data_IF_007117438976
#
_entry.id   IF_007117438976
#
_cell.length_a   1.000
_cell.length_b   1.000
_cell.length_c   1.000
_cell.angle_alpha   90.00
_cell.angle_beta   90.00
_cell.angle_gamma   90.00
#
_symmetry.space_group_name_H-M   'P 1'
#
loop_
_entity.id
_entity.type
_entity.pdbx_description
1 polymer ?
#
# COMPACT_ATOMS: atom_id res chain seq x y z
N UNK A 1 -4.30 -76.99 -9.20
CA UNK A 1 -4.74 -76.07 -8.31
C UNK A 1 -5.36 -74.82 -9.12
N UNK A 2 -6.40 -74.41 -8.27
CA UNK A 2 -7.85 -73.94 -8.80
C UNK A 2 -7.26 -73.03 -9.88
N UNK A 3 -8.11 -72.92 -11.23
CA UNK A 3 -9.54 -72.59 -11.33
C UNK A 3 -10.43 -71.14 -11.64
N UNK A 4 -10.45 -70.94 -12.60
CA UNK A 4 -11.57 -70.13 -13.76
C UNK A 4 -11.53 -68.26 -12.60
N UNK A 5 -12.24 -67.10 -13.76
CA UNK A 5 -13.00 -66.94 -14.51
C UNK A 5 -12.87 -65.72 -15.12
N UNK A 6 -13.20 -65.32 -16.55
CA UNK A 6 -14.08 -64.58 -16.94
C UNK A 6 -14.33 -62.81 -16.50
N UNK A 7 -14.31 -62.12 -16.53
CA UNK A 7 -14.61 -61.27 -18.15
C UNK A 7 -15.96 -61.18 -17.95
N UNK A 8 -15.86 -59.57 -17.54
CA UNK A 8 -17.03 -58.70 -17.88
C UNK A 8 -17.39 -57.47 -17.38
N UNK A 9 -17.67 -56.01 -17.48
CA UNK A 9 -18.79 -55.81 -18.75
C UNK A 9 -18.59 -54.63 -18.49
N UNK A 10 -19.07 -53.55 -19.26
CA UNK A 10 -19.30 -52.42 -18.87
C UNK A 10 -20.87 -52.10 -18.87
N UNK A 11 -20.91 -50.60 -17.74
CA UNK A 11 -21.93 -50.24 -17.52
C UNK A 11 -21.66 -49.41 -15.89
N UNK A 12 -22.42 -48.13 -15.92
CA UNK A 12 -23.32 -47.31 -15.18
C UNK A 12 -22.31 -45.93 -15.12
N UNK A 13 -23.28 -44.65 -15.43
CA UNK A 13 -24.40 -45.02 -15.37
C UNK A 13 -24.77 -43.61 -14.93
N UNK A 14 -24.78 -41.83 -15.08
CA UNK A 14 -25.68 -41.15 -15.09
C UNK A 14 -26.45 -41.25 -13.78
N UNK A 15 -26.49 -40.32 -12.33
CA UNK A 15 -27.80 -40.31 -11.51
C UNK A 15 -27.28 -39.45 -10.33
N UNK A 16 -26.70 -37.98 -10.85
CA UNK A 16 -26.79 -36.87 -10.12
C UNK A 16 -28.61 -36.83 -9.50
N UNK A 17 -28.50 -37.68 -7.81
CA UNK A 17 -29.91 -37.39 -7.39
C UNK A 17 -30.13 -36.08 -6.29
N UNK A 18 -31.15 -35.37 -6.81
CA UNK A 18 -31.82 -34.26 -6.45
C UNK A 18 -31.74 -34.40 -4.63
N UNK A 19 -30.92 -33.57 -3.66
CA UNK A 19 -31.30 -33.31 -2.59
C UNK A 19 -32.23 -31.94 -2.65
N UNK A 20 -34.00 -32.54 -3.02
CA UNK A 20 -34.92 -31.27 -2.06
C UNK A 20 -34.81 -31.25 -0.39
N UNK A 21 -34.70 -30.37 -0.04
CA UNK A 21 -35.82 -30.14 1.60
C UNK A 21 -36.22 -28.99 1.42
N UNK A 22 -37.32 -28.58 1.36
CA UNK A 22 -38.46 -28.31 2.17
C UNK A 22 -38.32 -27.06 2.73
N UNK A 23 -38.94 -25.69 2.54
CA UNK A 23 -39.20 -24.09 2.72
C UNK A 23 -40.48 -24.88 3.97
N UNK A 24 -40.56 -24.06 5.18
CA UNK A 24 -41.67 -23.90 5.91
C UNK A 24 -41.97 -22.61 6.04
N UNK A 25 -42.70 -22.48 5.09
CA UNK A 25 -43.70 -21.32 5.01
C UNK A 25 -44.91 -21.53 5.67
N UNK A 26 -45.76 -20.56 6.78
CA UNK A 26 -46.63 -20.55 7.26
C UNK A 26 -47.20 -19.31 7.08
N UNK A 27 -48.06 -19.14 6.36
CA UNK A 27 -48.83 -18.02 5.44
C UNK A 27 -50.15 -17.65 6.71
N UNK A 28 -50.47 -16.54 6.69
CA UNK A 28 -52.08 -15.50 6.20
C UNK A 28 -52.11 -14.44 7.49
N UNK A 29 -52.87 -13.42 7.62
CA UNK A 29 -52.65 -12.22 6.85
C UNK A 29 -53.08 -10.98 7.73
N UNK A 30 -53.13 -10.36 6.62
CA UNK A 30 -53.79 -8.70 7.76
C UNK A 30 -52.98 -7.23 7.55
N UNK A 31 -53.54 -6.89 6.85
CA UNK A 31 -53.29 -5.25 7.10
C UNK A 31 -52.46 -4.26 7.81
N UNK A 32 -51.81 -3.74 6.80
CA UNK A 32 -51.46 -2.00 6.79
C UNK A 32 -52.37 -1.35 7.87
N UNK A 33 -51.62 -0.43 8.37
CA UNK A 33 -52.38 0.69 8.48
C UNK A 33 -50.97 1.24 9.51
N UNK A 34 -50.75 2.89 8.72
CA UNK A 34 -49.22 3.38 9.36
C UNK A 34 -50.26 4.25 10.36
N UNK A 35 -49.30 4.40 11.74
CA UNK A 35 -49.86 5.68 12.69
C UNK A 35 -48.91 5.49 13.22
N UNK A 36 -47.91 6.95 13.37
CA UNK A 36 -47.19 7.41 14.27
C UNK A 36 -47.98 8.44 14.74
N UNK A 37 -47.68 8.50 16.57
CA UNK A 37 -47.07 9.00 17.25
C UNK A 37 -46.39 8.40 18.49
N UNK A 38 -45.24 8.61 18.84
CA UNK A 38 -44.78 8.47 20.34
C UNK A 38 -43.74 8.36 20.81
N UNK A 39 -43.12 9.08 21.52
CA UNK A 39 -41.84 9.63 21.57
C UNK A 39 -41.55 8.78 22.86
N UNK A 40 -39.83 8.43 23.50
CA UNK A 40 -39.37 7.81 24.10
C UNK A 40 -38.05 6.71 23.13
N UNK A 41 -37.05 6.55 23.49
CA UNK A 41 -36.12 6.54 24.09
C UNK A 41 -34.80 7.39 23.93
N UNK A 42 -34.47 8.35 23.93
CA UNK A 42 -33.27 9.10 23.60
C UNK A 42 -32.26 8.01 24.64
N UNK A 43 -31.81 7.06 24.25
CA UNK A 43 -30.53 6.58 24.55
C UNK A 43 -29.04 7.57 23.42
N UNK A 44 -28.20 7.88 24.21
CA UNK A 44 -26.91 8.31 23.78
C UNK A 44 -26.76 7.94 22.75
N UNK A 45 -26.76 8.50 21.47
CA UNK A 45 -26.14 8.30 20.52
C UNK A 45 -24.93 8.09 20.63
N UNK A 46 -24.17 6.95 20.63
CA UNK A 46 -23.02 7.32 20.26
C UNK A 46 -22.32 7.19 19.28
N UNK A 47 -21.59 8.20 19.40
CA UNK A 47 -21.01 9.33 18.26
C UNK A 47 -20.59 8.49 16.52
N UNK A 48 -20.73 8.50 16.00
CA UNK A 48 -20.22 6.90 14.85
C UNK A 48 -18.76 6.83 14.87
N UNK A 49 -17.82 5.58 15.25
CA UNK A 49 -16.59 5.28 15.34
C UNK A 49 -15.58 6.25 14.71
N UNK A 50 -16.02 6.75 13.64
CA UNK A 50 -15.06 7.48 13.03
C UNK A 50 -14.78 8.77 13.50
N UNK A 51 -15.39 9.52 14.90
CA UNK A 51 -14.96 10.10 15.56
C UNK A 51 -14.44 10.26 16.84
N UNK A 52 -14.47 9.12 17.05
CA UNK A 52 -13.67 8.81 18.85
C UNK A 52 -12.03 8.60 18.27
N UNK A 53 -11.61 8.74 17.05
CA UNK A 53 -10.59 8.02 16.65
C UNK A 53 -9.30 8.80 15.45
N UNK A 54 -8.65 10.07 15.46
CA UNK A 54 -8.06 10.58 14.12
C UNK A 54 -6.83 9.61 13.93
N UNK A 55 -6.96 8.78 13.68
CA UNK A 55 -6.14 7.81 13.20
C UNK A 55 -5.98 7.56 11.98
N UNK A 56 -5.72 8.63 10.70
CA UNK A 56 -5.58 8.18 9.81
C UNK A 56 -4.16 7.42 9.35
N UNK A 57 -4.65 6.29 8.96
CA UNK A 57 -3.33 5.17 8.96
C UNK A 57 -4.87 4.45 7.88
N UNK A 58 -4.77 4.68 6.80
CA UNK A 58 -5.94 3.72 5.82
C UNK A 58 -6.30 2.72 6.29
N UNK A 59 -7.87 2.29 6.82
CA UNK A 59 -8.06 0.86 6.99
C UNK A 59 -7.80 -0.35 6.11
N UNK A 60 -7.28 -0.86 6.11
CA UNK A 60 -7.04 -2.15 5.50
C UNK A 60 -8.72 -2.56 4.71
N UNK A 61 -8.52 -2.90 4.01
CA UNK A 61 -10.13 -3.72 3.39
C UNK A 61 -10.00 -4.74 4.25
N UNK A 62 -11.67 -5.47 3.97
CA UNK A 62 -11.69 -6.71 5.04
C UNK A 62 -11.16 -7.79 4.83
N UNK A 63 -11.23 -7.72 3.24
CA UNK A 63 -10.83 -9.11 2.27
C UNK A 63 -8.74 -8.98 2.37
N UNK A 64 -8.16 -7.66 2.65
CA UNK A 64 -6.87 -7.51 2.69
C UNK A 64 -6.57 -7.99 4.43
N UNK A 65 -7.52 -7.55 5.41
CA UNK A 65 -7.00 -7.54 7.14
C UNK A 65 -7.19 -9.32 7.05
N UNK A 66 -8.22 -10.12 6.17
CA UNK A 66 -8.40 -11.47 6.44
C UNK A 66 -7.05 -12.30 5.99
N UNK A 67 -6.35 -11.66 4.65
CA UNK A 67 -5.14 -12.36 4.18
C UNK A 67 -3.72 -11.55 4.75
N UNK A 68 -3.77 -11.26 5.95
CA UNK A 68 -2.53 -10.25 6.93
C UNK A 68 -2.39 -11.17 7.60
N UNK A 69 -1.63 -11.87 8.30
CA UNK A 69 -1.35 -12.88 9.35
C UNK A 69 -0.96 -12.56 10.65
N UNK A 70 -0.64 -11.06 10.74
CA UNK A 70 -0.10 -10.00 12.04
C UNK A 70 0.10 -9.00 11.80
N UNK A 71 1.21 -8.47 12.36
CA UNK A 71 1.69 -6.90 12.64
C UNK A 71 1.00 -5.65 11.12
N UNK A 72 1.04 -4.55 11.50
CA UNK A 72 0.65 -3.72 10.16
C UNK A 72 1.13 -2.08 10.28
N UNK A 73 2.31 -1.96 10.04
CA UNK A 73 3.21 -0.71 9.92
C UNK A 73 2.62 0.39 8.98
N UNK A 74 1.93 1.56 9.31
CA UNK A 74 1.48 2.10 8.78
C UNK A 74 1.66 3.46 8.52
N UNK A 75 2.33 4.18 7.34
CA UNK A 75 3.26 5.63 7.63
C UNK A 75 1.90 6.24 6.41
N UNK A 76 1.99 7.65 7.14
CA UNK A 76 1.44 8.68 6.27
C UNK A 76 2.31 9.98 5.81
N UNK A 77 3.20 10.20 4.64
CA UNK A 77 3.78 11.42 4.27
C UNK A 77 2.80 12.13 4.18
N UNK A 78 2.89 13.63 5.29
CA UNK A 78 2.25 14.84 4.67
C UNK A 78 1.81 15.27 3.90
N UNK A 79 0.72 16.33 3.32
CA UNK A 79 0.73 17.27 1.74
C UNK A 79 2.29 17.56 1.37
N UNK A 80 2.76 17.98 2.52
CA UNK A 80 4.65 19.24 2.41
C UNK A 80 5.39 18.01 1.99
N UNK A 81 5.45 16.91 2.33
CA UNK A 81 6.10 15.71 2.23
C UNK A 81 7.20 16.41 3.36
N UNK A 82 7.28 16.71 4.61
CA UNK A 82 7.93 17.71 5.64
C UNK A 82 7.82 16.32 6.68
N UNK A 83 6.87 15.58 6.91
CA UNK A 83 6.66 14.59 7.94
C UNK A 83 6.20 13.49 7.38
N UNK A 84 6.78 12.42 8.28
CA UNK A 84 6.49 10.79 7.91
C UNK A 84 5.44 10.71 9.56
N UNK A 85 4.28 10.11 9.38
CA UNK A 85 3.67 10.06 10.95
C UNK A 85 3.83 7.92 10.67
N UNK A 86 4.39 7.65 11.41
CA UNK A 86 4.31 5.81 11.88
C UNK A 86 3.56 5.61 12.49
N UNK A 87 2.60 4.90 12.40
CA UNK A 87 1.29 4.23 12.99
C UNK A 87 1.66 2.45 13.02
N UNK A 88 2.15 1.67 14.38
CA UNK A 88 2.69 0.61 14.03
C UNK A 88 1.03 -0.48 15.06
N UNK A 89 0.44 -0.85 14.40
CA UNK A 89 -0.97 -1.62 14.39
C UNK A 89 -0.97 -2.54 15.79
N UNK A 90 -1.32 -3.54 16.34
CA UNK A 90 -1.46 -4.67 16.39
C UNK A 90 -2.04 -5.86 15.39
N UNK A 91 -1.65 -7.03 15.43
CA UNK A 91 -1.45 -8.11 14.85
C UNK A 91 -3.30 -8.23 15.38
N UNK A 92 -3.82 -8.17 16.05
CA UNK A 92 -5.54 -8.22 16.16
C UNK A 92 -6.23 -7.89 14.37
N UNK A 93 -6.94 -8.73 14.19
CA UNK A 93 -7.86 -8.17 13.06
C UNK A 93 -8.68 -7.23 13.06
N UNK A 94 -9.34 -6.92 14.79
CA UNK A 94 -10.10 -5.65 14.94
C UNK A 94 -9.12 -4.19 15.23
N UNK A 95 -7.88 -4.40 15.04
CA UNK A 95 -6.78 -3.44 15.00
C UNK A 95 -6.32 -3.07 13.58
N UNK A 96 -6.72 -3.99 12.63
CA UNK A 96 -6.25 -4.10 11.43
C UNK A 96 -7.09 -3.39 10.75
N UNK A 97 -8.61 -3.46 11.36
CA UNK A 97 -9.58 -2.31 10.27
C UNK A 97 -9.35 -1.41 11.00
N UNK A 98 -9.03 -0.37 11.71
CA UNK A 98 -8.86 0.57 12.98
C UNK A 98 -10.19 0.91 13.60
N UNK A 99 -10.51 -0.47 14.54
CA UNK A 99 -11.05 -0.29 15.72
C UNK A 99 -10.78 -0.26 16.97
N UNK A 100 -9.28 -0.42 16.80
CA UNK A 100 -8.57 -0.09 18.53
C UNK A 100 -7.38 1.13 17.61
N UNK A 101 -6.95 1.70 18.71
CA UNK A 101 -6.09 2.98 18.60
C UNK A 101 -4.46 2.14 17.92
N UNK A 102 -3.54 2.18 17.20
CA UNK A 102 -2.14 1.99 16.95
C UNK A 102 -1.67 1.72 18.17
N UNK A 103 -0.67 0.53 18.69
CA UNK A 103 -0.37 0.13 19.88
C UNK A 103 0.86 1.59 20.19
N UNK A 104 1.70 2.18 18.95
CA UNK A 104 2.85 3.23 18.70
C UNK A 104 1.63 4.02 17.88
N UNK A 105 2.37 5.76 17.84
CA UNK A 105 2.60 6.23 16.96
C UNK A 105 3.81 7.80 17.29
N UNK A 106 4.47 7.83 16.30
CA UNK A 106 5.64 8.57 16.35
C UNK A 106 5.91 9.09 14.73
N UNK A 107 6.40 10.52 14.86
CA UNK A 107 6.63 11.37 14.03
C UNK A 107 8.00 10.89 13.40
N UNK A 108 8.23 11.60 12.29
CA UNK A 108 9.52 11.65 11.26
C UNK A 108 9.65 12.66 11.00
N UNK A 109 10.35 13.73 11.56
CA UNK A 109 10.67 15.07 10.15
C UNK A 109 11.48 14.06 8.94
N UNK A 110 11.19 14.73 7.89
CA UNK A 110 11.09 14.35 7.06
C UNK A 110 11.06 15.46 5.25
N UNK A 111 11.84 14.91 4.44
CA UNK A 111 11.96 15.62 3.06
C UNK A 111 11.77 15.31 2.32
N UNK A 112 11.12 15.49 1.33
CA UNK A 112 10.53 15.09 -0.16
C UNK A 112 11.14 16.20 -1.19
N UNK A 113 12.36 16.22 -1.25
CA UNK A 113 12.73 17.84 -2.74
C UNK A 113 13.06 17.02 -3.65
N UNK A 114 12.87 17.70 -4.83
CA UNK A 114 13.77 17.41 -5.87
C UNK A 114 15.03 17.80 -6.23
N UNK A 115 15.71 17.31 -6.78
CA UNK A 115 16.96 17.87 -7.47
C UNK A 115 16.42 18.57 -9.24
N UNK A 116 16.45 20.25 -9.16
CA UNK A 116 16.20 20.37 -10.77
C UNK A 116 17.11 19.84 -11.81
N UNK A 117 16.83 18.71 -12.56
CA UNK A 117 17.69 18.22 -13.59
C UNK A 117 16.74 17.31 -14.69
N UNK A 118 17.13 16.71 -15.47
CA UNK A 118 17.04 16.11 -16.35
C UNK A 118 17.78 14.95 -16.45
N UNK A 119 18.98 14.62 -16.13
CA UNK A 119 19.91 13.92 -15.88
C UNK A 119 19.98 12.45 -15.03
N UNK A 120 18.76 12.50 -14.31
CA UNK A 120 18.12 11.56 -13.55
C UNK A 120 18.26 9.87 -13.60
N UNK A 121 18.46 9.10 -13.25
CA UNK A 121 18.28 7.62 -13.61
C UNK A 121 17.06 7.41 -13.87
N UNK A 122 16.38 7.14 -15.34
CA UNK A 122 15.18 6.38 -15.41
C UNK A 122 15.18 5.00 -15.09
N UNK A 123 14.75 4.78 -14.29
CA UNK A 123 14.19 3.08 -13.36
C UNK A 123 13.13 2.66 -13.98
N UNK A 124 12.80 2.00 -15.01
CA UNK A 124 11.54 2.19 -15.70
C UNK A 124 11.10 0.26 -14.82
N UNK A 125 9.38 0.81 -15.15
CA UNK A 125 8.95 -0.48 -14.89
C UNK A 125 9.05 -1.77 -15.64
N UNK A 126 8.55 -2.79 -15.77
CA UNK A 126 8.51 -3.47 -16.30
C UNK A 126 7.89 -3.43 -17.80
N UNK A 127 7.19 -2.93 -17.94
CA UNK A 127 6.08 -2.19 -19.11
C UNK A 127 7.02 -1.19 -19.55
N UNK A 128 7.04 -0.62 -18.98
CA UNK A 128 8.19 0.57 -19.52
C UNK A 128 9.27 0.23 -20.11
N UNK A 129 9.77 -0.03 -19.74
CA UNK A 129 10.91 -1.19 -20.17
C UNK A 129 10.99 -1.42 -21.90
N UNK A 130 10.34 -2.68 -21.70
CA UNK A 130 9.62 -2.77 -23.09
C UNK A 130 9.19 -1.72 -24.35
N UNK A 131 8.54 -0.54 -23.50
CA UNK A 131 8.15 0.59 -24.53
C UNK A 131 9.73 1.34 -24.65
N UNK A 132 10.50 1.03 -24.25
CA UNK A 132 11.53 1.97 -24.28
C UNK A 132 12.63 1.32 -24.71
N UNK A 133 12.57 0.01 -25.26
CA UNK A 133 14.01 -0.72 -25.23
C UNK A 133 15.02 -0.48 -26.26
N UNK A 134 14.33 0.26 -27.36
CA UNK A 134 14.54 0.64 -28.68
C UNK A 134 15.62 1.95 -28.31
N UNK A 135 16.11 2.49 -26.67
CA UNK A 135 16.71 3.58 -26.92
C UNK A 135 17.49 3.01 -25.79
N UNK A 136 18.84 3.76 -25.65
CA UNK A 136 19.93 3.23 -24.69
C UNK A 136 20.24 4.86 -23.73
N UNK A 137 20.85 4.81 -22.68
CA UNK A 137 20.89 6.31 -22.17
C UNK A 137 20.39 6.68 -21.91
N UNK A 138 18.92 6.73 -21.38
CA UNK A 138 17.84 7.27 -21.05
C UNK A 138 17.78 7.90 -19.65
N UNK A 139 17.47 9.44 -19.55
CA UNK A 139 17.45 9.87 -18.29
C UNK A 139 16.22 10.23 -18.32
N UNK A 140 15.82 10.76 -16.81
CA UNK A 140 14.37 11.22 -16.51
C UNK A 140 14.82 12.28 -15.81
N UNK A 141 13.09 13.11 -15.83
CA UNK A 141 13.08 14.50 -14.82
C UNK A 141 12.70 13.78 -13.60
N UNK A 142 13.37 14.36 -12.59
CA UNK A 142 12.99 13.79 -11.11
C UNK A 142 11.55 14.10 -10.68
N UNK A 143 10.80 13.67 -10.25
CA UNK A 143 9.32 13.92 -9.51
C UNK A 143 9.25 13.58 -7.98
N UNK A 144 9.00 14.52 -7.36
CA UNK A 144 8.40 13.86 -5.86
C UNK A 144 7.86 12.76 -5.99
N UNK A 145 8.26 12.10 -4.79
CA UNK A 145 7.73 11.12 -4.32
C UNK A 145 6.13 10.07 -4.68
N UNK A 146 5.64 9.33 -5.58
CA UNK A 146 4.31 9.44 -6.17
C UNK A 146 3.31 9.46 -5.29
N UNK A 147 2.04 10.38 -5.38
CA UNK A 147 0.89 10.35 -4.73
C UNK A 147 0.11 8.56 -4.47
N UNK A 148 -0.09 8.34 -3.49
CA UNK A 148 -1.30 6.90 -3.38
C UNK A 148 -0.71 5.97 -2.57
N UNK A 149 -0.95 4.44 -2.36
CA UNK A 149 -0.85 3.87 -1.19
C UNK A 149 0.28 2.62 -1.84
N UNK A 150 1.52 3.14 -1.06
CA UNK A 150 2.50 1.77 -1.49
C UNK A 150 3.12 0.83 -0.52
N UNK A 151 3.71 -0.06 -0.77
CA UNK A 151 3.78 -1.20 0.13
C UNK A 151 5.59 -1.07 -0.02
N UNK A 152 5.72 -1.49 1.41
CA UNK A 152 7.39 -1.45 1.39
C UNK A 152 7.52 -2.63 1.31
N UNK A 153 8.73 -2.78 0.33
CA UNK A 153 9.63 -3.94 -0.12
C UNK A 153 10.44 -4.58 0.46
N UNK A 154 11.61 -3.84 1.34
CA UNK A 154 12.14 -4.32 1.91
C UNK A 154 13.34 -3.47 2.77
N UNK A 155 13.77 -3.56 4.05
CA UNK A 155 14.47 -2.47 4.62
C UNK A 155 16.13 -3.42 4.26
N UNK A 156 16.78 -2.45 3.71
CA UNK A 156 18.58 -3.01 2.97
C UNK A 156 19.42 -2.01 4.01
N UNK A 157 20.50 -2.74 4.63
CA UNK A 157 21.60 -1.61 5.27
C UNK A 157 22.43 -1.41 3.85
N UNK A 158 22.64 -0.13 4.39
CA UNK A 158 23.81 0.39 3.36
C UNK A 158 25.19 1.14 3.78
N UNK A 159 26.13 1.28 3.10
CA UNK A 159 27.21 1.81 3.67
C UNK A 159 28.01 3.03 3.36
N UNK A 160 26.84 3.49 1.99
CA UNK A 160 26.87 4.78 1.41
C UNK A 160 26.72 6.24 1.77
N UNK A 161 26.54 6.59 0.93
CA UNK A 161 26.14 8.51 0.93
C UNK A 161 24.40 8.18 1.23
N UNK A 162 23.68 7.02 1.26
CA UNK A 162 22.58 7.39 1.94
C UNK A 162 22.10 6.80 2.78
N UNK A 163 22.95 6.56 3.57
CA UNK A 163 23.00 6.05 5.01
C UNK A 163 23.09 4.70 5.26
N UNK A 164 22.91 4.24 7.05
CA UNK A 164 22.37 3.13 7.04
C UNK A 164 21.43 2.24 6.62
N UNK A 165 20.98 2.91 6.17
CA UNK A 165 19.44 2.11 5.66
C UNK A 165 18.86 2.04 4.04
N UNK A 166 18.57 1.75 3.76
CA UNK A 166 17.42 1.86 2.37
C UNK A 166 15.71 1.03 2.74
N UNK A 167 15.10 1.77 2.86
CA UNK A 167 13.24 1.27 2.87
C UNK A 167 13.00 1.54 1.65
N UNK A 168 12.90 0.22 0.66
CA UNK A 168 12.33 0.31 -0.69
C UNK A 168 11.15 0.02 -0.49
N UNK A 169 10.68 0.84 -1.61
CA UNK A 169 9.08 0.33 -1.91
C UNK A 169 8.19 0.25 -3.30
N UNK A 170 7.63 -0.10 -3.81
CA UNK A 170 6.88 -0.94 -4.78
C UNK A 170 6.25 0.47 -5.76
N UNK A 171 6.56 1.75 -5.30
CA UNK A 171 5.84 2.77 -5.62
C UNK A 171 6.13 3.51 -6.97
N UNK A 172 5.32 3.84 -7.63
CA UNK A 172 5.58 4.00 -8.95
C UNK A 172 5.26 5.32 -9.40
N UNK A 173 6.26 5.74 -10.51
CA UNK A 173 6.06 7.48 -10.63
C UNK A 173 5.54 7.59 -12.38
N UNK A 174 4.62 8.77 -12.10
CA UNK A 174 5.23 8.89 -14.00
C UNK A 174 6.42 10.59 -14.19
N UNK A 175 7.34 9.73 -15.09
CA UNK A 175 8.45 10.64 -15.15
C UNK A 175 8.54 11.68 -16.57
N UNK A 176 8.89 12.21 -16.90
CA UNK A 176 9.47 12.82 -18.16
C UNK A 176 10.89 11.88 -18.94
N UNK A 177 10.64 11.39 -19.79
CA UNK A 177 12.12 10.51 -20.24
C UNK A 177 12.39 11.28 -21.70
N UNK A 178 14.01 11.66 -21.15
CA UNK A 178 14.70 12.13 -22.49
C UNK A 178 15.97 10.97 -22.99
N UNK A 179 16.12 11.21 -24.22
CA UNK A 179 17.09 10.39 -24.66
C UNK A 179 18.41 11.29 -24.86
N UNK A 180 19.54 11.27 -24.49
CA UNK A 180 20.94 11.60 -24.90
C UNK A 180 21.26 11.73 -26.35
N UNK A 181 21.34 12.94 -26.77
CA UNK A 181 22.37 13.20 -28.36
C UNK A 181 23.08 13.54 -28.07
N UNK A 182 23.83 13.80 -29.55
CA UNK A 182 25.58 14.15 -28.85
C UNK A 182 24.78 15.74 -28.33
N UNK A 183 26.02 16.04 -27.47
CA UNK A 183 25.92 17.63 -26.92
C UNK A 183 25.50 18.94 -27.89
N UNK A 184 25.86 18.81 -28.63
CA UNK A 184 25.08 19.87 -29.82
C UNK A 184 23.64 19.90 -29.98
N UNK A 185 23.07 19.17 -29.23
CA UNK A 185 21.50 19.22 -29.45
C UNK A 185 20.72 18.96 -28.37
N UNK A 186 21.17 18.53 -27.36
CA UNK A 186 21.05 18.17 -25.88
C UNK A 186 20.43 17.29 -25.08
N UNK A 187 19.11 17.07 -25.35
CA UNK A 187 18.40 16.17 -25.16
C UNK A 187 17.52 16.11 -25.54
N UNK A 188 16.61 15.00 -26.41
CA UNK A 188 15.37 15.05 -27.16
C UNK A 188 14.42 14.38 -26.11
N UNK A 189 13.31 14.99 -25.87
CA UNK A 189 12.19 14.15 -24.82
C UNK A 189 11.79 13.64 -25.64
N UNK A 190 11.10 12.14 -25.55
CA UNK A 190 10.73 10.76 -25.93
C UNK A 190 9.59 10.81 -25.21
N UNK A 191 8.78 11.19 -24.46
CA UNK A 191 7.66 10.77 -23.38
C UNK A 191 7.67 10.73 -22.13
N UNK A 192 6.06 10.10 -21.54
CA UNK A 192 6.30 10.22 -20.14
C UNK A 192 5.87 9.01 -19.75
N UNK A 193 6.93 8.14 -19.03
CA UNK A 193 6.91 6.67 -18.72
C UNK A 193 6.55 6.27 -17.03
N UNK A 194 6.04 4.85 -16.85
CA UNK A 194 6.17 4.75 -15.38
C UNK A 194 7.73 4.17 -15.12
N UNK A 195 7.89 5.20 -13.86
CA UNK A 195 9.33 5.05 -13.09
C UNK A 195 9.12 4.12 -11.84
N UNK A 196 10.04 3.88 -11.08
CA UNK A 196 10.24 3.18 -10.11
C UNK A 196 11.88 3.73 -9.10
N UNK A 197 12.14 2.88 -7.67
CA UNK A 197 13.17 3.02 -7.19
C UNK A 197 12.75 4.43 -6.58
N UNK A 198 11.67 4.61 -6.01
CA UNK A 198 11.25 5.76 -4.33
C UNK A 198 11.68 5.04 -3.52
N UNK A 199 11.77 5.13 -2.49
CA UNK A 199 12.09 4.91 -1.38
C UNK A 199 11.94 5.92 -0.27
N UNK A 200 13.00 5.38 1.20
CA UNK A 200 12.75 6.05 2.40
C UNK A 200 14.61 5.75 2.47
N UNK A 201 15.30 7.23 2.43
CA UNK A 201 16.93 7.18 3.06
C UNK A 201 17.14 7.73 3.97
N UNK A 202 18.58 8.44 4.72
CA UNK A 202 19.08 9.15 4.79
C UNK A 202 19.86 9.97 3.76
N UNK A 203 20.35 11.47 3.94
CA UNK A 203 21.41 11.39 3.01
C UNK A 203 22.15 12.31 4.10
N UNK A 204 23.45 12.46 4.40
CA UNK A 204 24.71 12.56 4.81
C UNK A 204 24.82 14.43 3.96
N UNK A 205 24.44 14.16 3.09
CA UNK A 205 25.02 15.33 1.88
C UNK A 205 24.24 16.49 1.57
N UNK A 206 23.13 15.98 0.68
CA UNK A 206 22.22 16.63 -0.03
C UNK A 206 20.83 16.64 0.47
N UNK A 207 20.08 17.68 0.21
CA UNK A 207 19.01 17.58 1.15
C UNK A 207 17.47 17.61 -0.63
N UNK A 208 18.26 17.58 -1.33
CA UNK A 208 17.51 17.18 -2.23
C UNK A 208 17.79 15.65 -3.18
N UNK A 209 16.74 15.05 -3.64
CA UNK A 209 16.79 13.60 -4.28
C UNK A 209 16.55 13.78 -6.05
N UNK A 210 15.91 12.48 -6.26
CA UNK A 210 15.51 11.60 -7.16
C UNK A 210 13.99 11.62 -7.49
N UNK A 211 13.60 11.81 -5.91
CA UNK A 211 12.22 11.28 -5.70
C UNK A 211 12.14 10.82 -4.33
N UNK A 212 12.91 10.27 -3.56
CA UNK A 212 13.07 9.61 -2.24
C UNK A 212 12.83 10.65 -1.21
N UNK A 213 11.87 10.00 -0.09
CA UNK A 213 12.54 10.86 1.34
C UNK A 213 12.75 10.55 1.89
N UNK A 214 13.99 11.95 2.26
CA UNK A 214 14.88 11.39 3.15
C UNK A 214 15.09 11.95 4.45
N UNK A 215 14.62 11.40 5.61
CA UNK A 215 14.92 11.64 7.50
C UNK A 215 16.15 11.91 7.75
N UNK A 216 16.41 11.75 8.98
CA UNK A 216 17.67 11.20 9.67
C UNK A 216 18.26 9.97 9.62
N UNK A 217 19.31 9.63 10.23
CA UNK A 217 20.21 8.46 10.22
C UNK A 217 19.17 7.80 10.93
N UNK A 218 19.01 8.47 12.61
CA UNK A 218 18.38 8.11 14.26
C UNK A 218 17.06 7.66 13.76
N UNK A 219 16.50 8.69 12.99
CA UNK A 219 14.92 8.50 12.51
C UNK A 219 15.04 7.17 11.88
N UNK A 220 15.24 6.96 10.85
CA UNK A 220 15.38 5.66 9.80
C UNK A 220 15.49 4.75 10.41
N UNK A 221 16.91 4.75 11.12
CA UNK A 221 17.52 3.27 12.23
C UNK A 221 16.20 2.90 12.98
N UNK A 222 15.61 4.28 13.69
CA UNK A 222 14.25 3.55 14.38
C UNK A 222 13.17 2.87 13.38
N UNK A 223 12.77 3.54 12.08
CA UNK A 223 11.90 3.10 11.48
C UNK A 223 12.29 1.25 10.75
N UNK A 224 13.59 1.64 10.23
CA UNK A 224 14.28 0.10 10.05
C UNK A 224 14.17 -0.98 10.78
N UNK A 225 14.32 -1.04 12.37
CA UNK A 225 13.90 -1.46 13.49
C UNK A 225 11.99 -1.65 13.87
N UNK A 226 11.81 -1.22 13.46
CA UNK A 226 10.13 -0.59 13.56
C UNK A 226 9.53 -1.68 12.41
N UNK A 227 9.99 -2.10 11.43
CA UNK A 227 9.47 -2.49 10.12
C UNK A 227 10.67 -4.16 10.15
N UNK A 228 11.28 -4.36 11.21
CA UNK A 228 12.41 -5.58 10.74
C UNK A 228 11.88 -6.30 11.97
N UNK A 229 11.19 -5.37 13.39
CA UNK A 229 10.45 -6.08 14.13
C UNK A 229 8.85 -6.61 13.97
N UNK A 230 7.99 -6.00 13.34
CA UNK A 230 6.93 -6.29 12.45
C UNK A 230 7.00 -7.26 11.53
N UNK A 231 7.97 -7.36 10.65
CA UNK A 231 8.31 -8.55 9.84
C UNK A 231 8.65 -9.95 10.45
N UNK A 232 9.51 -9.64 11.29
CA UNK A 232 9.81 -10.86 12.53
C UNK A 232 9.20 -11.50 13.57
N UNK A 233 8.10 -11.04 13.96
CA UNK A 233 6.64 -11.41 14.36
C UNK A 233 5.86 -11.55 13.69
N UNK A 234 5.56 -11.10 12.51
CA UNK A 234 4.75 -11.85 11.08
C UNK A 234 5.32 -11.37 9.92
N UNK A 235 5.97 -12.24 9.23
CA UNK A 235 6.51 -12.56 8.12
C UNK A 235 5.31 -11.72 6.92
N UNK A 236 3.95 -12.15 7.09
CA UNK A 236 3.03 -11.77 6.21
C UNK A 236 2.50 -10.45 6.74
N UNK A 237 2.79 -9.65 7.78
CA UNK A 237 3.08 -8.37 7.65
C UNK A 237 2.75 -7.33 6.67
N UNK A 238 1.55 -6.56 7.03
CA UNK A 238 1.49 -5.56 5.98
C UNK A 238 2.28 -4.41 5.93
N UNK A 239 2.77 -3.58 5.12
CA UNK A 239 3.68 -2.44 5.80
C UNK A 239 3.49 -1.40 4.90
N UNK A 240 3.35 -0.35 4.76
CA UNK A 240 2.48 0.66 3.50
C UNK A 240 3.09 2.25 4.12
N UNK A 241 2.93 3.05 2.99
CA UNK A 241 2.98 4.36 3.50
C UNK A 241 2.38 5.38 2.24
N UNK A 242 1.27 5.86 3.14
CA UNK A 242 0.60 6.62 1.77
C UNK A 242 1.14 7.94 1.79
N UNK A 243 1.10 8.74 0.93
CA UNK A 243 1.60 9.76 0.08
C UNK A 243 0.23 10.89 -0.61
N UNK A 244 -0.49 11.66 0.07
CA UNK A 244 -1.63 12.73 -0.30
C UNK A 244 -1.01 13.81 0.07
N UNK A 245 -1.08 14.22 -1.54
CA UNK A 245 -0.33 15.83 -1.90
C UNK A 245 -1.87 16.73 -2.24
N UNK A 246 -2.85 16.28 -2.05
CA UNK A 246 -4.06 16.58 -2.50
C UNK A 246 -4.86 17.96 -1.69
N UNK A 247 -4.48 17.10 -0.12
CA UNK A 247 -4.59 18.34 0.65
C UNK A 247 -4.25 19.81 0.65
N UNK A 248 -2.83 19.60 -0.14
CA UNK A 248 -2.44 20.93 -0.27
C UNK A 248 -2.56 22.24 -0.97
N UNK A 249 -4.16 21.81 -1.43
CA UNK A 249 -4.79 22.74 -2.47
C UNK A 249 -5.92 23.60 -1.42
N UNK A 250 -6.02 22.77 -0.70
CA UNK A 250 -7.69 23.86 0.32
C UNK A 250 -7.44 24.53 0.92
N UNK A 251 -6.17 25.34 1.11
CA UNK A 251 -5.83 25.80 1.96
C UNK A 251 -4.92 26.93 1.50
N UNK A 252 -4.97 27.33 0.00
CA UNK A 252 -4.78 28.44 -0.80
C UNK A 252 -6.00 29.09 -1.30
#
# INVERSE_FOLDING_TARGET
MEIFRLGSARRQGFGAALFCIYMVLCILPGFAKSWEPGAGVGGPSLPPLQERFPFFAIPLSQSVCAGVLGGDVRMELDANGSRLKVSVIDNEYEARLNRYPPREVYEIPAHNRIVDTTDAPFMPTKASAAQTAWAEGLVSRPVLFPEGLWNITAVKPRADKYGPFMVSTNARGSVEVYMKVPESVGKLYIGTFADTGYGIHSNTIHSKTFGCVVTKQEDLARLAKTLAEDKKDDPASSQTIWVNRSRRNQDR
#
